data_IF_149502006716
#
_entry.id   IF_149502006716
#
_cell.length_a   1.000
_cell.length_b   1.000
_cell.length_c   1.000
_cell.angle_alpha   90.00
_cell.angle_beta   90.00
_cell.angle_gamma   90.00
#
_symmetry.space_group_name_H-M   'P 1'
#
loop_
_entity.id
_entity.type
_entity.pdbx_description
1 polymer ?
#
# COMPACT_ATOMS: atom_id res chain seq x y z
N UNK A 1 8.96 -9.16 34.65
CA UNK A 1 8.83 -9.91 33.52
C UNK A 1 7.65 -10.35 33.47
N UNK A 2 7.34 -9.52 32.22
CA UNK A 2 7.28 -9.60 30.99
C UNK A 2 6.47 -9.17 29.73
N UNK A 3 6.98 -7.85 29.18
CA UNK A 3 5.82 -6.96 28.60
C UNK A 3 6.46 -6.67 27.16
N UNK A 4 7.72 -7.52 26.78
CA UNK A 4 8.21 -7.11 25.52
C UNK A 4 7.94 -8.28 24.90
N UNK A 5 7.32 -9.22 25.26
CA UNK A 5 6.99 -10.56 24.33
C UNK A 5 5.50 -10.37 23.14
N UNK A 6 4.91 -9.44 23.59
CA UNK A 6 3.44 -9.25 23.15
C UNK A 6 3.55 -8.43 21.79
N UNK A 7 4.87 -6.97 22.01
CA UNK A 7 4.63 -5.90 20.92
C UNK A 7 5.58 -6.54 20.19
N UNK A 8 6.68 -7.71 20.18
CA UNK A 8 7.08 -7.88 18.92
C UNK A 8 6.44 -9.06 18.11
N UNK A 9 5.53 -9.93 18.82
CA UNK A 9 4.33 -10.73 18.12
C UNK A 9 3.27 -9.54 16.47
N UNK A 10 3.02 -8.32 17.89
CA UNK A 10 2.21 -7.59 16.55
C UNK A 10 3.15 -7.32 15.38
N UNK A 11 4.49 -6.91 15.92
CA UNK A 11 5.53 -6.20 14.88
C UNK A 11 5.62 -6.99 13.74
N UNK A 12 6.07 -8.44 14.02
CA UNK A 12 6.13 -9.41 13.19
C UNK A 12 5.45 -10.17 12.42
N UNK A 13 3.79 -9.66 13.16
CA UNK A 13 2.46 -10.19 12.03
C UNK A 13 2.83 -8.55 11.03
N UNK A 14 2.41 -7.82 11.26
CA UNK A 14 2.49 -6.50 10.41
C UNK A 14 3.86 -6.81 8.88
N UNK A 15 4.83 -6.97 9.61
CA UNK A 15 6.10 -6.98 8.58
C UNK A 15 5.99 -8.06 7.94
N UNK A 16 5.18 -9.10 8.44
CA UNK A 16 5.07 -10.69 7.42
C UNK A 16 3.49 -9.88 5.93
N UNK A 17 3.04 -9.11 6.32
CA UNK A 17 1.59 -8.79 5.38
C UNK A 17 2.30 -7.68 4.78
N UNK A 18 2.86 -6.65 5.31
CA UNK A 18 3.94 -5.52 4.37
C UNK A 18 4.85 -6.46 3.33
N UNK A 19 5.35 -7.03 4.09
CA UNK A 19 6.43 -7.92 3.02
C UNK A 19 5.94 -8.50 1.63
N UNK A 20 4.69 -9.43 2.16
CA UNK A 20 4.14 -10.04 1.07
C UNK A 20 3.50 -8.91 0.15
N UNK A 21 2.79 -7.73 0.26
CA UNK A 21 2.50 -6.87 -0.31
C UNK A 21 3.24 -6.05 -0.92
N UNK A 22 4.55 -6.04 -0.60
CA UNK A 22 5.76 -5.57 -1.49
C UNK A 22 5.73 -6.86 -2.61
N UNK A 23 6.17 -7.94 -1.91
CA UNK A 23 6.90 -9.05 -3.06
C UNK A 23 5.18 -8.96 -3.78
N UNK A 24 4.14 -9.06 -3.50
CA UNK A 24 3.22 -8.65 -4.36
C UNK A 24 2.91 -7.67 -5.68
N UNK A 25 3.47 -6.14 -5.39
CA UNK A 25 3.74 -5.21 -5.77
C UNK A 25 4.62 -5.31 -6.98
N UNK A 26 5.88 -5.90 -6.57
CA UNK A 26 7.69 -5.94 -7.29
C UNK A 26 7.02 -6.93 -8.64
N UNK A 27 6.13 -7.99 -8.01
CA UNK A 27 5.70 -9.29 -9.01
C UNK A 27 4.58 -8.94 -9.92
N UNK A 28 4.06 -7.72 -9.79
CA UNK A 28 3.15 -7.13 -10.96
C UNK A 28 3.23 -6.23 -11.64
N UNK A 29 2.85 -6.09 -12.59
CA UNK A 29 2.99 -5.21 -13.88
C UNK A 29 2.37 -3.40 -13.55
N UNK A 30 2.55 -3.50 -12.22
CA UNK A 30 1.61 -2.13 -11.64
C UNK A 30 2.30 -0.87 -12.45
N UNK A 31 1.31 0.22 -12.83
CA UNK A 31 2.33 1.38 -13.56
C UNK A 31 2.69 2.39 -12.41
N UNK A 32 4.19 2.97 -12.74
CA UNK A 32 4.38 3.95 -11.45
C UNK A 32 3.72 4.44 -10.61
N UNK A 33 2.46 5.48 -11.45
CA UNK A 33 1.91 6.13 -10.78
C UNK A 33 0.56 5.34 -10.19
N UNK A 34 0.56 3.98 -9.96
CA UNK A 34 -0.53 3.06 -9.63
C UNK A 34 0.36 2.55 -8.06
N UNK A 35 1.31 2.48 -8.56
CA UNK A 35 2.18 2.12 -7.30
C UNK A 35 2.66 3.04 -6.49
N UNK A 36 2.68 4.40 -6.81
CA UNK A 36 3.08 5.28 -5.59
C UNK A 36 1.61 5.71 -5.54
N UNK A 37 0.26 5.66 -5.70
CA UNK A 37 -0.64 5.78 -5.14
C UNK A 37 -0.79 4.60 -3.80
N UNK A 38 -1.09 3.53 -4.59
CA UNK A 38 -1.06 2.57 -3.76
C UNK A 38 0.19 2.34 -2.59
N UNK A 39 1.25 2.22 -2.69
CA UNK A 39 2.15 2.41 -1.31
C UNK A 39 1.94 3.95 -0.27
N UNK A 40 1.60 5.09 -1.44
CA UNK A 40 1.03 6.16 -0.50
C UNK A 40 -0.34 6.46 0.42
N UNK A 41 -0.95 4.83 0.39
CA UNK A 41 -1.96 4.11 0.90
C UNK A 41 -1.84 3.84 1.61
N UNK A 42 -1.17 2.65 1.55
CA UNK A 42 -0.75 1.38 2.48
C UNK A 42 0.41 1.54 3.52
N UNK A 43 1.45 2.12 3.15
CA UNK A 43 2.35 2.04 4.05
C UNK A 43 2.38 3.84 4.80
N UNK A 44 1.75 4.59 4.36
CA UNK A 44 1.81 6.04 4.62
C UNK A 44 0.40 6.52 5.34
N UNK A 45 -0.40 5.80 5.03
CA UNK A 45 -2.35 5.94 5.58
C UNK A 45 -2.54 7.22 4.83
N UNK A 46 -2.26 8.03 3.88
CA UNK A 46 -2.69 9.25 3.57
C UNK A 46 -4.06 9.00 2.93
N UNK A 47 -4.73 10.16 2.91
CA UNK A 47 -6.21 9.98 2.42
C UNK A 47 -5.53 10.03 1.01
N UNK A 48 -6.52 10.17 0.00
CA UNK A 48 -6.45 9.86 -1.33
C UNK A 48 -6.60 11.60 -1.93
N UNK A 49 -7.05 12.87 -1.02
CA UNK A 49 -6.82 14.15 -1.15
C UNK A 49 -5.45 14.49 -0.91
N UNK A 50 -4.56 14.04 0.14
CA UNK A 50 -3.40 14.01 0.60
C UNK A 50 -2.46 13.42 -0.41
N UNK A 51 -2.87 12.78 -1.24
CA UNK A 51 -2.28 11.69 -2.05
C UNK A 51 -2.20 12.22 -3.47
N UNK A 52 -3.34 13.05 -3.92
CA UNK A 52 -3.75 13.84 -4.52
C UNK A 52 -2.86 15.32 -5.08
N UNK A 53 -2.52 15.80 -3.64
CA UNK A 53 -1.87 17.23 -3.70
C UNK A 53 -0.30 16.69 -3.78
N UNK A 54 -0.17 15.66 -3.34
CA UNK A 54 1.33 15.16 -3.16
C UNK A 54 1.65 14.82 -4.82
N UNK A 55 0.73 14.31 -5.40
CA UNK A 55 1.25 13.88 -6.64
C UNK A 55 0.68 14.55 -7.66
N UNK A 56 0.68 15.65 -7.39
CA UNK A 56 -0.53 16.90 -8.17
C UNK A 56 -1.23 16.49 -9.39
N UNK A 57 -2.36 15.38 -9.17
CA UNK A 57 -3.15 14.55 -9.55
C UNK A 57 -4.40 15.03 -8.80
N UNK A 58 -5.78 15.14 -9.52
CA UNK A 58 -7.02 14.99 -8.68
C UNK A 58 -7.30 13.72 -7.83
N UNK A 59 -8.08 14.17 -6.71
CA UNK A 59 -8.75 13.15 -6.09
C UNK A 59 -9.01 12.20 -6.39
N UNK A 60 -10.06 12.12 -7.27
CA UNK A 60 -10.71 11.33 -8.27
C UNK A 60 -9.51 10.60 -9.62
N UNK A 61 -8.76 10.84 -9.60
CA UNK A 61 -7.89 10.39 -10.22
C UNK A 61 -6.89 9.38 -9.49
N UNK A 62 -6.78 10.01 -8.07
CA UNK A 62 -6.25 8.98 -7.06
C UNK A 62 -6.90 7.71 -6.45
N UNK A 63 -8.04 8.12 -6.54
CA UNK A 63 -9.15 7.23 -6.24
C UNK A 63 -9.22 5.38 -7.49
N UNK A 64 -8.78 6.26 -8.81
CA UNK A 64 -8.99 5.71 -10.07
C UNK A 64 -8.06 4.66 -9.92
N UNK A 65 -6.59 5.91 -9.66
CA UNK A 65 -5.15 4.49 -10.17
C UNK A 65 -5.25 3.73 -8.71
N UNK A 66 -5.69 3.84 -7.28
CA UNK A 66 -5.65 3.19 -6.47
C UNK A 66 -6.74 1.67 -6.63
N UNK A 67 -7.64 1.91 -7.25
CA UNK A 67 -8.56 0.96 -7.81
C UNK A 67 -8.50 0.04 -8.85
N UNK A 68 -7.31 0.57 -9.65
CA UNK A 68 -7.00 -0.15 -10.73
C UNK A 68 -5.60 -0.80 -10.14
N UNK A 69 -4.79 -0.29 -9.33
CA UNK A 69 -3.73 -1.15 -8.15
C UNK A 69 -4.32 -2.36 -7.91
N UNK A 70 -5.24 -2.11 -7.10
CA UNK A 70 -5.79 -3.56 -6.30
C UNK A 70 -6.78 -4.60 -7.15
N UNK A 71 -7.30 -3.83 -8.21
CA UNK A 71 -7.31 -4.87 -9.19
C UNK A 71 -6.38 -6.00 -9.83
N UNK A 72 -5.67 -5.68 -10.42
CA UNK A 72 -3.94 -5.85 -10.77
C UNK A 72 -3.60 -6.89 -10.08
N UNK A 73 -3.29 -6.51 -8.16
CA UNK A 73 -2.98 -6.96 -7.22
C UNK A 73 -3.69 -7.91 -7.52
N UNK A 74 -5.22 -8.17 -7.38
CA UNK A 74 -5.76 -9.61 -6.74
C UNK A 74 -5.98 -10.38 -8.20
N UNK A 75 -6.06 -10.25 -9.79
CA UNK A 75 -5.52 -10.74 -10.97
C UNK A 75 -4.46 -11.84 -10.43
N UNK A 76 -3.60 -11.05 -10.09
CA UNK A 76 -2.09 -11.70 -9.90
C UNK A 76 -1.45 -12.61 -8.87
N UNK A 77 -2.79 -12.60 -7.51
CA UNK A 77 -2.61 -13.66 -6.39
C UNK A 77 -3.60 -14.93 -6.94
#
# INVERSE_FOLDING_TARGET
MSSRHIEDRRRVESVTSTKRLMDAINGTVLKPRERDVLMLKIFDDLSHYEIADRLNITEKTSQRLFAKAIRKLQDAL
#
